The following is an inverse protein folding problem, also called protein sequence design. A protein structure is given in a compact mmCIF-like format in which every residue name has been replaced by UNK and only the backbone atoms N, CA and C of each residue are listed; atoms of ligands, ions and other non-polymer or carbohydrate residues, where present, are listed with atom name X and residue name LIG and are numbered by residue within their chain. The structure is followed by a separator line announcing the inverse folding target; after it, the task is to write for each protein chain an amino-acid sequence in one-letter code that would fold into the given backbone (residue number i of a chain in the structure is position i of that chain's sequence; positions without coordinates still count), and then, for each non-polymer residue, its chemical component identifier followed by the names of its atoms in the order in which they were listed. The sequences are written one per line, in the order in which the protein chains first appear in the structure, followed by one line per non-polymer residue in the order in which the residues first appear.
data_IF_309101438261
#
_entry.id   IF_309101438261
#
_cell.length_a   1.000
_cell.length_b   1.000
_cell.length_c   1.000
_cell.angle_alpha   90.00
_cell.angle_beta   90.00
_cell.angle_gamma   90.00
#
_symmetry.space_group_name_H-M   'P 1'
#
loop_
_entity.id
_entity.type
_entity.pdbx_description
1 polymer ?
#
# COMPACT_ATOMS: atom_id res chain seq x y z
N UNK A 1 13.89 13.77 -1.16
CA UNK A 1 13.74 12.18 -1.10
C UNK A 1 13.92 11.43 0.38
N UNK A 2 13.06 10.29 0.24
CA UNK A 2 12.58 9.43 1.53
C UNK A 2 13.78 9.34 2.79
N UNK A 3 13.74 8.92 3.58
CA UNK A 3 14.75 8.66 4.29
C UNK A 3 15.19 7.27 4.14
N UNK A 4 14.28 5.91 3.56
CA UNK A 4 14.71 4.54 3.49
C UNK A 4 15.64 4.72 2.09
N UNK A 5 15.32 5.60 1.18
CA UNK A 5 16.93 5.98 0.17
C UNK A 5 18.07 6.29 0.75
N UNK A 6 17.88 7.52 1.82
CA UNK A 6 19.10 8.11 2.30
C UNK A 6 20.32 7.01 3.11
N UNK A 7 19.54 5.53 3.75
CA UNK A 7 20.13 4.94 4.17
C UNK A 7 20.42 3.80 3.11
N UNK A 8 19.82 3.57 2.38
CA UNK A 8 20.32 2.75 1.35
C UNK A 8 19.18 1.34 1.48
N UNK A 9 18.58 1.34 2.18
CA UNK A 9 17.69 0.18 2.48
C UNK A 9 16.73 0.17 1.02
N UNK A 10 16.16 1.19 0.37
CA UNK A 10 15.42 0.86 -0.67
C UNK A 10 16.57 1.75 -1.96
N UNK A 11 16.62 1.03 -3.18
CA UNK A 11 16.77 2.02 -3.94
C UNK A 11 15.90 2.31 -5.39
N UNK A 12 16.31 3.51 -6.02
CA UNK A 12 15.68 4.16 -6.67
C UNK A 12 15.15 3.09 -7.67
N UNK A 13 15.38 2.20 -8.08
CA UNK A 13 14.98 1.04 -9.10
C UNK A 13 13.79 -0.13 -8.35
N UNK A 14 14.06 -0.01 -7.26
CA UNK A 14 13.00 -0.42 -6.06
C UNK A 14 11.74 0.00 -6.50
N UNK A 15 11.71 1.55 -6.24
CA UNK A 15 10.92 2.61 -6.05
C UNK A 15 9.80 2.98 -6.95
N UNK A 16 10.90 2.62 -8.27
CA UNK A 16 10.23 2.92 -9.69
C UNK A 16 9.61 1.86 -10.11
N UNK A 17 9.80 0.36 -9.42
CA UNK A 17 9.26 -0.40 -9.92
C UNK A 17 7.97 -0.87 -9.12
N UNK A 18 7.77 0.27 -7.66
CA UNK A 18 6.85 -0.25 -7.38
C UNK A 18 5.62 1.05 -7.70
N UNK A 19 6.03 2.22 -7.80
CA UNK A 19 5.46 3.50 -8.15
C UNK A 19 4.50 2.69 -10.16
N UNK A 20 5.53 2.37 -10.74
CA UNK A 20 5.04 1.87 -12.00
C UNK A 20 3.58 0.59 -11.97
N UNK A 21 4.04 -0.21 -10.69
CA UNK A 21 2.93 -1.47 -10.60
C UNK A 21 2.09 -1.07 -10.16
N UNK A 22 1.74 0.22 -9.29
CA UNK A 22 0.70 0.66 -8.90
C UNK A 22 -0.17 1.39 -10.02
N UNK A 23 0.37 2.15 -10.98
CA UNK A 23 0.15 3.18 -12.20
C UNK A 23 -0.54 1.87 -13.06
N UNK A 24 -0.12 0.86 -13.26
CA UNK A 24 -0.84 -0.24 -14.43
C UNK A 24 -1.42 -1.23 -13.86
N UNK A 25 -1.73 -1.32 -12.80
CA UNK A 25 -2.74 -1.96 -11.85
C UNK A 25 -1.62 -3.17 -12.10
N UNK A 26 -1.00 -3.66 -11.98
CA UNK A 26 0.02 -5.06 -11.61
C UNK A 26 -0.12 -5.68 -10.70
N UNK A 27 -0.59 -6.20 -9.88
CA UNK A 27 -0.49 -6.68 -8.94
C UNK A 27 0.28 -7.52 -8.33
N UNK A 28 0.44 -8.92 -9.37
CA UNK A 28 2.04 -9.45 -9.07
C UNK A 28 3.03 -8.95 -8.95
N UNK A 29 3.06 -7.92 -10.33
CA UNK A 29 4.16 -7.02 -10.02
C UNK A 29 4.30 -6.41 -8.53
N UNK A 30 3.58 -5.54 -8.31
CA UNK A 30 3.57 -4.94 -7.22
C UNK A 30 3.67 -5.96 -5.75
N UNK A 31 3.11 -6.97 -5.28
CA UNK A 31 3.55 -7.89 -4.43
C UNK A 31 4.79 -7.95 -4.71
N UNK A 32 5.61 -8.95 -5.58
CA UNK A 32 6.93 -8.66 -5.22
C UNK A 32 7.48 -7.77 -5.19
N UNK A 33 7.63 -6.68 -5.69
CA UNK A 33 8.18 -5.70 -5.28
C UNK A 33 8.62 -5.26 -4.31
N UNK A 34 7.42 -5.36 -3.27
CA UNK A 34 6.86 -4.81 -1.86
C UNK A 34 7.92 -6.59 -1.15
N UNK A 35 7.69 -7.70 -1.50
CA UNK A 35 8.14 -8.49 -0.78
C UNK A 35 9.87 -8.22 -0.84
N UNK A 36 10.43 -7.71 -1.79
CA UNK A 36 11.68 -7.52 -2.23
C UNK A 36 12.25 -6.48 -1.20
N UNK A 37 11.46 -5.41 -0.60
CA UNK A 37 11.37 -4.20 -0.25
C UNK A 37 11.60 -4.61 1.49
N UNK A 38 10.57 -5.33 1.54
CA UNK A 38 10.34 -6.23 2.99
C UNK A 38 11.08 -6.78 3.59
N UNK A 39 12.03 -7.99 2.65
CA UNK A 39 13.17 -8.27 2.94
C UNK A 39 14.39 -7.33 3.25
N UNK A 40 14.37 -6.52 3.14
CA UNK A 40 15.33 -5.92 3.63
C UNK A 40 15.25 -4.38 4.41
N UNK A 41 14.31 -4.40 4.47
CA UNK A 41 14.20 -2.98 5.65
C UNK A 41 13.65 -4.28 6.93
N UNK A 42 12.92 -5.38 7.20
CA UNK A 42 13.38 -5.94 8.40
C UNK A 42 14.40 -6.51 8.91
N UNK A 43 15.77 -6.61 8.05
CA UNK A 43 17.18 -6.59 8.89
C UNK A 43 17.75 -5.04 9.30
N UNK A 44 16.54 -4.27 9.45
CA UNK A 44 16.59 -3.09 10.01
C UNK A 44 15.48 -2.27 11.11
N UNK A 45 14.43 -2.78 11.04
CA UNK A 45 13.57 -2.54 11.45
C UNK A 45 12.90 -3.67 12.21
N UNK A 46 11.83 -3.04 13.56
CA UNK A 46 11.12 -4.50 13.81
C UNK A 46 9.84 -4.29 13.42
N UNK A 47 8.89 -5.36 12.89
CA UNK A 47 7.94 -5.71 12.51
C UNK A 47 6.84 -5.71 13.66
N UNK A 48 7.28 -6.00 14.44
CA UNK A 48 6.06 -5.76 15.66
C UNK A 48 5.87 -4.66 16.32
N UNK A 49 7.10 -3.23 15.91
CA UNK A 49 6.55 -2.18 16.70
C UNK A 49 4.92 -1.66 15.70
N UNK A 50 4.40 -0.32 16.53
CA UNK A 50 3.44 0.49 16.09
C UNK A 50 3.88 0.52 14.78
N UNK A 51 2.86 0.99 14.17
CA UNK A 51 2.97 1.85 13.06
C UNK A 51 3.92 1.25 11.65
N UNK A 52 4.59 0.13 12.20
CA UNK A 52 5.70 -0.57 11.32
C UNK A 52 4.75 -0.39 10.22
N UNK A 53 3.91 -1.01 9.52
CA UNK A 53 3.55 -0.99 8.54
C UNK A 53 2.84 -0.35 7.39
N UNK A 54 2.03 0.63 8.29
CA UNK A 54 1.54 1.88 7.82
C UNK A 54 2.67 2.90 7.47
N UNK A 55 3.74 2.72 7.97
CA UNK A 55 5.27 3.98 8.10
C UNK A 55 5.87 3.56 6.78
N UNK A 56 5.89 2.20 6.74
CA UNK A 56 6.88 1.57 5.48
C UNK A 56 6.12 1.76 4.27
N UNK A 57 4.55 1.65 4.39
CA UNK A 57 3.56 1.53 3.06
C UNK A 57 3.93 3.89 2.43
N UNK A 58 3.32 4.09 3.38
CA UNK A 58 3.86 5.84 3.71
C UNK A 58 4.91 6.35 3.14
N UNK A 59 6.06 5.62 3.41
CA UNK A 59 7.25 6.03 3.25
C UNK A 59 7.34 5.15 1.66
N UNK A 60 7.00 4.48 1.07
CA UNK A 60 7.20 3.98 -0.37
C UNK A 60 6.11 5.06 -1.13
N UNK A 61 4.71 5.34 -0.93
CA UNK A 61 4.09 6.33 -1.51
C UNK A 61 4.64 7.55 -1.71
N UNK A 62 5.51 8.09 -0.99
CA UNK A 62 5.59 9.52 -0.59
C UNK A 62 6.65 10.12 -1.98
N UNK A 63 7.42 8.96 -2.13
CA UNK A 63 8.03 9.26 -4.08
C UNK A 63 6.88 9.62 -5.03
N UNK A 64 5.59 9.15 -4.57
CA UNK A 64 4.52 9.57 -5.55
C UNK A 64 3.49 10.85 -5.81
N UNK A 65 4.64 11.95 -4.72
CA UNK A 65 3.89 12.73 -4.00
C UNK A 65 3.94 13.78 -5.03
N UNK A 66 4.45 14.09 -6.09
CA UNK A 66 4.44 14.75 -7.36
C UNK A 66 2.91 14.84 -8.03
N UNK A 67 3.13 13.77 -8.79
CA UNK A 67 1.44 13.11 -9.35
C UNK A 67 0.51 12.41 -8.62
N UNK A 68 0.36 12.50 -7.13
CA UNK A 68 -1.18 12.35 -6.39
C UNK A 68 -1.00 13.31 -4.94
N UNK A 69 -1.78 13.39 -4.95
CA UNK A 69 -2.55 14.22 -3.53
C UNK A 69 -2.77 13.11 -2.31
N UNK A 70 -1.74 12.37 -1.70
CA UNK A 70 -1.92 11.52 -0.63
C UNK A 70 -2.84 11.74 1.01
N UNK A 71 -3.47 10.74 1.37
CA UNK A 71 -4.90 11.17 2.60
C UNK A 71 -4.51 9.67 3.19
N UNK A 72 -4.68 9.69 4.12
CA UNK A 72 -4.23 8.55 5.18
C UNK A 72 -5.59 8.87 6.43
N UNK A 73 -6.14 7.32 6.53
CA UNK A 73 -6.83 7.70 7.99
C UNK A 73 -6.63 6.54 8.77
N UNK A 74 -6.03 6.22 9.83
CA UNK A 74 -5.48 5.34 10.78
C UNK A 74 -6.90 5.21 11.66
N UNK A 75 -7.93 4.25 11.13
CA UNK A 75 -8.74 3.99 12.61
C UNK A 75 -8.47 3.09 13.67
N UNK A 76 -8.74 3.40 14.55
CA UNK A 76 -8.08 2.93 16.13
C UNK A 76 -7.46 1.71 16.13
N UNK A 77 -6.42 1.63 15.87
CA UNK A 77 -5.87 0.34 17.32
C UNK A 77 -5.61 -0.98 16.40
N UNK A 78 -6.57 -1.76 15.66
CA UNK A 78 -6.51 -3.22 15.34
C UNK A 78 -6.06 -3.50 14.46
N UNK A 79 -4.78 -3.60 13.71
CA UNK A 79 -4.12 -3.74 12.59
C UNK A 79 -4.31 -3.21 11.33
N UNK A 80 -4.91 -1.80 10.74
CA UNK A 80 -5.67 -1.57 10.20
C UNK A 80 -4.98 -0.23 9.66
N UNK A 81 -5.04 0.18 8.19
CA UNK A 81 -4.69 1.34 7.96
C UNK A 81 -5.60 1.90 6.72
N UNK A 82 -5.92 3.05 6.06
CA UNK A 82 -6.38 3.35 4.90
C UNK A 82 -5.04 4.38 4.17
N UNK A 83 -5.08 4.07 2.70
CA UNK A 83 -4.22 5.05 2.26
C UNK A 83 -5.45 5.46 0.87
N UNK A 84 -5.20 6.46 0.67
CA UNK A 84 -5.94 7.32 -0.51
C UNK A 84 -5.08 8.28 -1.40
N UNK A 85 -5.12 7.54 -2.51
CA UNK A 85 -4.20 8.54 -3.50
C UNK A 85 -5.01 9.12 -4.78
N UNK A 86 -4.76 10.42 -4.45
CA UNK A 86 -6.25 11.12 -5.51
C UNK A 86 -5.06 11.63 -6.73
N UNK A 87 -5.10 11.42 -7.84
CA UNK A 87 -3.77 11.97 -8.38
C UNK A 87 -4.47 13.69 -9.04
N UNK A 88 -3.22 13.97 -9.44
CA UNK A 88 -3.40 15.82 -9.63
C UNK A 88 -3.72 15.54 -11.13
N UNK A 89 -3.36 14.85 -12.16
CA UNK A 89 -3.43 14.80 -13.07
C UNK A 89 -4.32 13.44 -13.94
N UNK A 90 -5.85 14.04 -14.46
CA UNK A 90 -6.43 13.07 -14.58
C UNK A 90 -5.73 11.91 -15.47
N UNK A 91 -5.10 11.93 -16.25
CA UNK A 91 -4.49 10.38 -16.60
C UNK A 91 -3.89 9.42 -15.92
N UNK A 92 -3.44 9.91 -14.72
CA UNK A 92 -3.10 8.54 -13.49
C UNK A 92 -4.80 8.23 -13.03
N UNK A 93 -4.61 6.57 -12.78
CA UNK A 93 -5.40 6.37 -11.91
C UNK A 93 -5.51 6.74 -10.18
N UNK A 94 -6.75 6.73 -9.68
CA UNK A 94 -6.92 6.81 -7.97
C UNK A 94 -6.82 6.08 -7.65
N UNK A 95 -6.39 5.46 -6.80
CA UNK A 95 -5.45 4.19 -5.66
C UNK A 95 -6.37 4.48 -4.64
N UNK A 96 -7.11 3.48 -4.15
CA UNK A 96 -7.63 3.07 -2.38
C UNK A 96 -6.90 2.14 -1.89
N UNK A 97 -6.09 2.24 -0.95
CA UNK A 97 -5.50 1.05 -0.41
C UNK A 97 -6.26 0.45 0.85
N UNK A 98 -6.42 -0.38 1.40
CA UNK A 98 -6.33 -0.75 2.46
C UNK A 98 -5.45 -1.92 3.38
N UNK A 99 -4.94 -1.48 4.16
CA UNK A 99 -3.98 -2.29 5.30
C UNK A 99 -4.42 -3.11 6.20
N UNK A 100 -3.81 -4.19 6.33
CA UNK A 100 -4.01 -5.25 7.34
C UNK A 100 -2.95 -6.32 7.89
N UNK A 101 -2.53 -6.37 9.02
CA UNK A 101 -1.65 -7.23 9.46
C UNK A 101 -2.02 -8.25 10.30
N UNK A 102 -1.46 -9.09 10.63
CA UNK A 102 -1.49 -10.23 11.95
C UNK A 102 -0.07 -10.17 12.01
N UNK A 103 -0.09 -11.00 13.03
CA UNK A 103 1.54 -12.11 13.37
C UNK A 103 1.21 -13.25 12.68
N UNK A 104 1.88 -14.43 12.33
CA UNK A 104 1.44 -15.59 12.34
C UNK A 104 0.84 -15.97 11.43
N UNK A 105 0.69 -15.47 10.32
CA UNK A 105 -0.28 -16.22 9.64
C UNK A 105 0.30 -17.02 8.64
N UNK A 106 -0.45 -17.78 7.90
CA UNK A 106 0.53 -18.96 7.01
C UNK A 106 -0.84 -18.35 6.10
N UNK A 107 0.22 -18.90 4.51
CA UNK A 107 -0.18 -17.82 3.14
C UNK A 107 -1.71 -18.18 2.91
N UNK A 108 -2.22 -19.43 3.45
CA UNK A 108 -3.77 -18.81 3.15
C UNK A 108 -4.89 -17.97 3.46
N UNK A 109 -4.22 -17.75 5.12
CA UNK A 109 -5.30 -16.65 6.10
C UNK A 109 -4.37 -15.66 6.12
N UNK A 110 -3.45 -15.33 5.34
CA UNK A 110 -2.92 -13.92 4.82
C UNK A 110 -3.65 -13.63 3.56
N UNK A 111 -3.98 -14.34 2.74
CA UNK A 111 -4.56 -14.27 1.36
C UNK A 111 -5.91 -13.72 1.81
N UNK A 112 -6.71 -14.44 2.73
CA UNK A 112 -7.84 -14.22 3.10
C UNK A 112 -7.99 -12.69 3.96
N UNK A 113 -6.95 -12.42 4.61
CA UNK A 113 -6.48 -11.66 4.84
C UNK A 113 -6.69 -10.64 4.23
N UNK A 114 -6.08 -10.38 2.99
CA UNK A 114 -5.79 -9.48 2.27
C UNK A 114 -7.29 -8.93 1.19
N UNK A 115 -7.99 -9.98 0.94
CA UNK A 115 -9.18 -10.15 0.55
C UNK A 115 -10.38 -9.52 1.48
N UNK A 116 -10.34 -9.56 3.10
CA UNK A 116 -11.05 -8.29 3.71
C UNK A 116 -10.73 -7.44 3.58
N UNK A 117 -9.79 -7.03 3.64
CA UNK A 117 -9.48 -5.56 2.90
C UNK A 117 -9.87 -5.28 1.79
N UNK A 118 -9.79 -5.50 0.91
CA UNK A 118 -10.50 -5.18 -0.31
C UNK A 118 -11.67 -4.79 -0.43
N UNK A 119 -12.25 -6.04 0.51
CA UNK A 119 -13.93 -6.08 0.59
C UNK A 119 -14.64 -4.71 1.90
N UNK A 120 -13.37 -4.16 2.60
CA UNK A 120 -13.91 -3.08 3.26
C UNK A 120 -13.85 -2.09 2.49
N UNK A 121 -12.67 -1.63 1.98
CA UNK A 121 -12.55 -0.34 0.98
C UNK A 121 -13.82 -1.00 0.53
N UNK A 122 -14.77 -1.41 -0.37
CA UNK A 122 -15.71 -1.68 -1.15
C UNK A 122 -16.71 -1.16 -0.10
N UNK A 123 -16.94 -1.42 1.14
CA UNK A 123 -18.13 -1.04 2.23
C UNK A 123 -17.91 0.68 2.65
N UNK A 124 -16.52 0.93 2.58
CA UNK A 124 -16.43 2.40 3.58
C UNK A 124 -16.18 3.77 2.73
N UNK A 125 -16.71 3.26 1.09
CA UNK A 125 -17.64 4.33 0.27
C UNK A 125 -16.68 5.59 0.36
N UNK A 126 -15.63 5.27 0.54
CA UNK A 126 -13.93 5.53 -0.27
C UNK A 126 -14.51 6.65 -2.37
N UNK A 127 -14.97 6.12 -2.98
CA UNK A 127 -15.67 6.36 -3.96
C UNK A 127 -16.40 7.41 -4.01
N UNK A 128 -16.71 7.79 -3.17
CA UNK A 128 -17.69 9.48 -3.35
C UNK A 128 -17.11 10.28 -3.44
N UNK A 129 -15.60 10.27 -2.33
CA UNK A 129 -14.98 11.36 -2.91
C UNK A 129 -14.26 11.68 -3.82
N UNK A 130 -13.29 10.43 -4.75
CA UNK A 130 -12.94 10.44 -5.73
C UNK A 130 -14.32 10.54 -7.12
N UNK A 131 -15.82 10.39 -6.90
CA UNK A 131 -16.09 10.92 -7.72
C UNK A 131 -16.23 12.51 -7.84
N UNK A 132 -16.53 12.93 -6.66
CA UNK A 132 -16.67 14.79 -6.28
C UNK A 132 -15.04 15.24 -7.28
N UNK A 133 -13.97 14.36 -7.14
CA UNK A 133 -12.80 15.22 -7.88
C UNK A 133 -13.09 14.62 -9.43
N UNK A 134 -13.70 13.84 -10.02
CA UNK A 134 -14.52 13.63 -10.98
C UNK A 134 -13.19 12.59 -11.48
N UNK A 135 -12.64 11.77 -10.49
CA UNK A 135 -11.64 10.61 -11.01
C UNK A 135 -11.97 9.71 -12.28
N UNK A 136 -11.49 9.39 -13.27
CA UNK A 136 -11.79 8.54 -14.28
C UNK A 136 -12.08 7.14 -13.58
N UNK A 137 -10.29 6.81 -13.85
CA UNK A 137 -10.28 5.31 -13.22
C UNK A 137 -10.15 5.25 -11.58
N UNK A 138 -9.96 4.09 -10.88
CA UNK A 138 -10.28 3.88 -9.62
C UNK A 138 -9.56 2.47 -9.71
N UNK A 139 -8.23 2.40 -9.01
CA UNK A 139 -7.54 1.10 -8.41
C UNK A 139 -7.97 0.78 -6.98
N UNK A 140 -8.65 -0.77 -6.56
CA UNK A 140 -8.79 -0.77 -5.38
C UNK A 140 -7.77 -1.65 -4.96
N UNK A 141 -6.97 -1.40 -3.81
CA UNK A 141 -6.23 -2.70 -3.48
C UNK A 141 -6.06 -3.02 -2.01
N UNK A 142 -6.67 -3.78 -1.71
CA UNK A 142 -6.34 -5.04 -0.27
C UNK A 142 -4.76 -5.36 0.01
N UNK A 143 -3.82 -4.69 0.62
CA UNK A 143 -2.66 -5.67 1.14
C UNK A 143 -2.40 -6.11 2.72
N UNK A 144 -2.19 -7.05 2.69
CA UNK A 144 -2.20 -7.85 4.17
C UNK A 144 -1.00 -8.39 4.70
N UNK A 145 -0.23 -7.99 5.39
CA UNK A 145 1.08 -8.14 6.08
C UNK A 145 0.80 -9.15 7.28
N UNK A 146 2.13 -10.07 7.08
CA UNK A 146 2.19 -10.75 8.46
C UNK A 146 4.01 -10.85 8.39
N UNK A 147 4.78 -10.63 9.31
CA UNK A 147 5.74 -10.53 9.48
C UNK A 147 6.66 -10.03 7.95
N UNK A 148 7.43 -10.92 7.04
CA UNK A 148 7.83 -10.48 5.79
C UNK A 148 7.38 -10.73 5.08
N UNK A 149 6.05 -11.21 5.38
CA UNK A 149 4.87 -11.92 4.38
C UNK A 149 4.07 -10.88 3.80
N UNK A 150 3.62 -10.93 2.53
CA UNK A 150 2.76 -9.64 1.66
C UNK A 150 1.83 -10.47 0.80
N UNK A 151 0.77 -10.15 0.69
CA UNK A 151 -0.43 -10.65 -0.32
C UNK A 151 -1.34 -9.11 -1.05
N UNK A 152 -1.69 -9.31 -2.19
CA UNK A 152 -2.23 -8.22 -2.42
C UNK A 152 -3.29 -8.83 -3.33
N UNK A 153 -4.76 -7.77 -3.05
CA UNK A 153 -5.40 -8.34 -4.12
C UNK A 153 -6.06 -6.80 -4.55
N UNK A 154 -7.20 -7.20 -5.92
CA UNK A 154 -7.22 -5.92 -6.68
C UNK A 154 -8.45 -6.42 -7.15
N UNK A 155 -9.60 -5.35 -7.14
CA UNK A 155 -10.94 -5.86 -7.88
C UNK A 155 -10.85 -5.38 -9.54
#
# INVERSE_FOLDING_TARGET
MSHLLQVGVITQTTANKIAESLYINDHKELQKAIAEYMDKVISFYDPGAEGFYPGLVLGLIALMDNQYKIKSNRESGDGRYDICLIPKEKKYPGIIMELKWKKDLENAALDGLAEEALSQIEAMRYDAKMKEDKVPEKIKLGIAFSGKKVKNKTN
#
